data_IF_708429612955
#
_entry.id   IF_708429612955
#
_cell.length_a   1.000
_cell.length_b   1.000
_cell.length_c   1.000
_cell.angle_alpha   90.00
_cell.angle_beta   90.00
_cell.angle_gamma   90.00
#
_symmetry.space_group_name_H-M   'P 1'
#
loop_
_entity.id
_entity.type
_entity.pdbx_description
1 polymer ?
#
# COMPACT_ATOMS: atom_id res chain seq x y z
N UNK A 1 3.58 7.67 9.99
CA UNK A 1 4.46 8.18 8.56
C UNK A 1 3.64 9.10 7.81
N UNK A 2 4.23 10.28 7.27
CA UNK A 2 3.44 11.28 6.57
C UNK A 2 4.53 11.17 5.58
N UNK A 3 3.41 11.29 4.16
CA UNK A 3 4.08 12.05 2.88
C UNK A 3 2.84 12.87 2.19
N UNK A 4 3.41 14.36 1.47
CA UNK A 4 2.46 14.78 1.24
C UNK A 4 0.94 14.87 0.34
N UNK A 5 1.14 13.64 -0.29
CA UNK A 5 -0.30 12.80 -0.59
C UNK A 5 -0.78 12.00 0.56
N UNK A 6 -0.09 11.12 1.40
CA UNK A 6 -0.08 10.29 2.39
C UNK A 6 -0.48 8.90 1.88
N UNK A 7 -0.68 8.48 0.92
CA UNK A 7 -0.95 7.23 -0.32
C UNK A 7 -0.04 6.14 -1.01
N UNK A 8 0.84 7.21 -1.94
CA UNK A 8 1.24 6.50 -2.64
C UNK A 8 2.77 5.32 -2.00
N UNK A 9 3.21 6.39 -0.85
CA UNK A 9 4.38 5.54 -0.56
C UNK A 9 4.17 4.75 0.98
N UNK A 10 2.99 5.51 2.14
CA UNK A 10 2.64 4.85 2.98
C UNK A 10 1.70 3.95 2.85
N UNK A 11 0.55 3.64 1.88
CA UNK A 11 -0.21 2.43 1.60
C UNK A 11 0.75 1.45 0.88
N UNK A 12 2.01 1.85 -0.07
CA UNK A 12 2.50 1.05 -0.39
C UNK A 12 3.28 -0.05 0.43
N UNK A 13 4.13 1.05 1.62
CA UNK A 13 5.07 0.46 2.72
C UNK A 13 3.76 -0.49 3.64
N UNK A 14 2.38 -0.13 3.58
CA UNK A 14 1.67 -0.66 4.41
C UNK A 14 1.30 -2.16 4.22
N UNK A 15 0.97 -2.02 2.58
CA UNK A 15 1.20 -3.51 1.87
C UNK A 15 2.38 -4.25 2.10
N UNK A 16 3.63 -4.14 1.42
CA UNK A 16 4.47 -4.49 2.26
C UNK A 16 4.80 -5.24 3.36
N UNK A 17 4.38 -4.57 4.49
CA UNK A 17 4.25 -5.08 6.02
C UNK A 17 3.24 -5.98 6.11
N UNK A 18 2.05 -5.98 5.10
CA UNK A 18 0.92 -7.08 5.65
C UNK A 18 1.37 -7.84 5.11
N UNK A 19 2.34 -7.69 3.98
CA UNK A 19 2.71 -8.74 3.16
C UNK A 19 3.38 -9.68 3.78
N UNK A 20 4.74 -9.29 4.24
CA UNK A 20 5.55 -9.48 4.91
C UNK A 20 5.28 -10.39 6.56
N UNK A 21 4.11 -10.16 7.13
CA UNK A 21 3.25 -10.80 8.25
C UNK A 21 2.55 -11.97 7.65
N UNK A 22 2.36 -12.16 6.33
CA UNK A 22 1.76 -13.19 5.50
C UNK A 22 0.30 -12.71 5.19
N UNK A 23 -0.52 -11.51 5.41
CA UNK A 23 -1.51 -11.17 5.06
C UNK A 23 -2.01 -11.42 3.60
N UNK A 24 -2.86 -12.20 3.61
CA UNK A 24 -3.60 -12.73 2.34
C UNK A 24 -3.69 -11.35 0.87
N UNK A 25 -3.14 -11.51 -0.47
CA UNK A 25 -3.09 -10.28 -0.74
C UNK A 25 -4.57 -9.70 -0.76
N UNK A 26 -5.76 -10.34 -0.84
CA UNK A 26 -7.13 -9.48 -0.85
C UNK A 26 -7.00 -9.00 -0.03
N UNK A 27 -6.98 -9.30 0.88
CA UNK A 27 -7.54 -8.61 2.52
C UNK A 27 -6.37 -6.84 2.32
N UNK A 28 -5.00 -7.30 2.08
CA UNK A 28 -3.94 -5.80 1.98
C UNK A 28 -4.47 -5.38 1.08
N UNK A 29 -4.80 -5.98 -0.54
CA UNK A 29 -5.66 -4.59 -1.27
C UNK A 29 -6.71 -4.02 -1.25
N UNK A 30 -7.57 -4.98 -0.08
CA UNK A 30 -9.04 -4.10 0.56
C UNK A 30 -8.49 -2.90 1.70
N UNK A 31 -7.98 -3.45 2.20
CA UNK A 31 -7.20 -2.27 3.10
C UNK A 31 -6.60 -1.37 2.21
N UNK A 32 -5.92 -1.89 1.39
CA UNK A 32 -5.41 0.04 0.27
C UNK A 32 -6.51 0.77 -0.33
N UNK A 33 -7.23 -0.35 -0.52
CA UNK A 33 -8.48 0.30 -1.49
C UNK A 33 -9.25 0.73 -0.43
N UNK A 34 -9.65 0.98 1.16
CA UNK A 34 -10.12 1.70 1.89
C UNK A 34 -9.68 3.36 2.45
N UNK A 35 -8.62 3.53 1.69
CA UNK A 35 -7.86 4.76 1.37
C UNK A 35 -8.02 5.62 0.57
N UNK A 36 -8.89 4.76 -0.66
CA UNK A 36 -9.27 5.28 -1.45
C UNK A 36 -11.04 6.14 -1.51
N UNK A 37 -11.43 5.66 -0.17
CA UNK A 37 -12.90 5.54 0.36
C UNK A 37 -12.97 6.78 1.25
N UNK A 38 -11.98 7.16 1.92
CA UNK A 38 -11.34 8.12 3.31
C UNK A 38 -11.50 9.32 1.98
N UNK A 39 -10.74 9.39 0.94
CA UNK A 39 -9.94 10.78 0.35
C UNK A 39 -11.12 10.84 -0.25
N UNK A 40 -12.11 10.68 -0.86
CA UNK A 40 -13.12 11.11 -1.72
C UNK A 40 -13.25 12.65 -2.30
N UNK A 41 -14.02 13.43 -1.52
CA UNK A 41 -13.54 14.67 -1.64
C UNK A 41 -12.21 15.63 -2.18
N UNK A 42 -11.26 15.06 -1.21
CA UNK A 42 -9.83 15.44 -1.62
C UNK A 42 -9.30 15.00 -2.96
N UNK A 43 -9.38 14.07 -3.54
CA UNK A 43 -9.36 12.97 -4.57
C UNK A 43 -9.70 14.29 -5.90
N UNK A 44 -10.94 14.35 -5.76
CA UNK A 44 -11.57 15.14 -6.97
C UNK A 44 -11.27 16.82 -6.94
N UNK A 45 -10.70 17.23 -5.49
CA UNK A 45 -10.21 18.72 -5.76
C UNK A 45 -8.38 18.07 -6.41
N UNK A 46 -7.62 17.15 -6.03
CA UNK A 46 -6.72 16.88 -7.12
C UNK A 46 -6.42 16.44 -8.30
N UNK A 47 -7.52 15.95 -8.50
CA UNK A 47 -7.93 15.76 -10.17
C UNK A 47 -8.51 17.04 -10.83
N UNK A 48 -9.14 17.85 -10.54
CA UNK A 48 -9.65 19.44 -10.72
C UNK A 48 -8.07 19.87 -10.68
N UNK A 49 -7.22 20.49 -10.02
CA UNK A 49 -5.85 20.72 -9.81
C UNK A 49 -4.93 20.05 -11.30
N UNK A 50 -5.02 19.45 -12.01
CA UNK A 50 -3.97 18.39 -12.35
C UNK A 50 -4.69 18.59 -13.31
N UNK A 51 -5.73 18.66 -13.46
CA UNK A 51 -6.42 19.10 -14.99
C UNK A 51 -6.19 20.17 -15.33
N UNK A 52 -6.53 20.83 -14.91
CA UNK A 52 -6.53 22.70 -14.59
C UNK A 52 -5.16 22.99 -15.12
N UNK A 53 -3.85 22.19 -14.26
CA UNK A 53 -2.45 22.70 -14.51
C UNK A 53 -2.08 21.91 -15.52
N UNK A 54 -3.47 21.23 -16.45
CA UNK A 54 -2.46 20.88 -17.98
C UNK A 54 -1.89 19.39 -17.68
N UNK A 55 -1.58 18.90 -16.62
CA UNK A 55 -0.50 17.76 -16.12
C UNK A 55 -1.18 16.77 -17.11
N UNK A 56 -2.64 16.56 -17.02
CA UNK A 56 -3.18 14.92 -17.85
C UNK A 56 -4.24 15.46 -17.83
N UNK A 57 -5.03 14.12 -18.77
CA UNK A 57 -7.12 14.39 -18.93
C UNK A 57 -7.64 13.91 -17.75
N UNK A 58 -8.80 13.96 -17.29
CA UNK A 58 -9.43 13.79 -16.22
C UNK A 58 -9.15 12.79 -15.95
N UNK A 59 -9.20 12.17 -17.11
CA UNK A 59 -9.37 10.29 -17.10
C UNK A 59 -8.27 9.22 -16.72
N UNK A 60 -7.44 10.16 -16.97
CA UNK A 60 -5.24 10.12 -16.29
C UNK A 60 -4.96 10.29 -15.19
N UNK A 61 -5.90 11.52 -14.72
CA UNK A 61 -5.77 12.28 -13.65
C UNK A 61 -6.46 10.97 -12.21
N UNK A 62 -7.44 10.76 -12.63
CA UNK A 62 -8.86 9.27 -11.68
C UNK A 62 -7.68 8.57 -11.83
N UNK A 63 -6.45 7.89 -12.85
CA UNK A 63 -5.75 6.81 -12.68
C UNK A 63 -4.66 7.05 -12.25
N UNK A 64 -4.40 7.92 -12.46
CA UNK A 64 -2.86 8.03 -11.34
C UNK A 64 -3.14 8.37 -9.97
N UNK A 65 -4.57 9.14 -9.53
CA UNK A 65 -4.45 9.38 -7.86
C UNK A 65 -5.43 8.29 -7.56
N UNK A 66 -6.35 7.05 -8.03
CA UNK A 66 -7.09 6.09 -7.75
C UNK A 66 -6.19 5.29 -6.94
N UNK A 67 -6.65 4.80 -5.71
CA UNK A 67 -5.88 3.62 -4.84
C UNK A 67 -7.06 2.18 -4.70
N UNK A 68 -6.67 1.81 -6.53
CA UNK A 68 -7.64 0.74 -6.84
C UNK A 68 -6.99 -0.63 -6.44
N UNK A 69 -7.51 -1.33 -5.59
CA UNK A 69 -7.58 -2.89 -5.60
C UNK A 69 -7.41 -3.43 -6.36
N UNK A 70 -7.45 -3.57 -7.87
CA UNK A 70 -6.46 -4.30 -8.79
C UNK A 70 -5.24 -3.95 -9.28
N UNK A 71 -4.76 -2.81 -9.32
CA UNK A 71 -3.45 -2.30 -9.02
C UNK A 71 -3.09 -2.51 -8.22
N UNK A 72 -3.12 -2.45 -6.41
CA UNK A 72 -2.32 -3.00 -5.49
C UNK A 72 -2.61 -4.72 -5.66
N UNK A 73 -3.13 -5.56 -6.50
CA UNK A 73 -2.99 -6.96 -6.58
C UNK A 73 -1.81 -6.92 -7.25
N UNK A 74 -1.75 -6.16 -8.89
CA UNK A 74 -0.76 -6.17 -9.75
C UNK A 74 0.50 -6.07 -9.25
N UNK A 75 0.35 -4.99 -8.14
CA UNK A 75 1.83 -4.77 -7.82
C UNK A 75 2.79 -5.82 -6.62
N UNK A 76 1.39 -6.68 -6.32
CA UNK A 76 1.70 -7.55 -4.92
C UNK A 76 2.09 -9.34 -5.31
N UNK A 77 1.53 -9.45 -7.17
CA UNK A 77 1.72 -10.45 -7.79
C UNK A 77 3.53 -10.12 -8.76
N UNK A 78 4.00 -8.97 -8.60
CA UNK A 78 4.96 -8.31 -9.28
C UNK A 78 5.78 -9.08 -8.28
N UNK A 79 5.36 -8.39 -7.21
CA UNK A 79 6.46 -8.51 -5.77
C UNK A 79 7.02 -9.90 -5.96
N UNK A 80 5.58 -10.89 -5.80
CA UNK A 80 6.24 -11.95 -5.69
C UNK A 80 6.71 -12.96 -6.64
N UNK A 81 6.39 -12.53 -8.21
CA UNK A 81 7.24 -12.62 -9.27
C UNK A 81 8.87 -12.19 -9.43
N UNK A 82 9.61 -10.87 -8.80
CA UNK A 82 10.59 -10.29 -8.93
C UNK A 82 11.17 -10.85 -8.00
N UNK A 83 10.79 -10.56 -6.47
CA UNK A 83 11.52 -10.81 -5.63
C UNK A 83 11.28 -12.13 -4.71
N UNK A 84 10.37 -12.60 -4.89
CA UNK A 84 9.39 -14.26 -4.19
C UNK A 84 8.97 -13.54 -2.90
N UNK A 85 8.44 -12.12 -3.07
CA UNK A 85 7.43 -12.05 -1.68
C UNK A 85 7.62 -10.34 -1.51
N UNK A 86 7.66 -9.86 0.14
CA UNK A 86 7.77 -8.99 0.81
C UNK A 86 9.29 -9.36 1.36
N UNK A 87 9.41 -10.62 1.88
CA UNK A 87 10.77 -10.93 2.67
C UNK A 87 11.64 -10.44 1.86
N UNK A 88 11.62 -11.74 0.50
CA UNK A 88 12.74 -11.32 -0.62
C UNK A 88 13.00 -9.46 -0.54
N UNK A 89 12.12 -8.60 -1.04
CA UNK A 89 12.18 -7.30 -1.29
C UNK A 89 12.98 -6.42 -0.16
N UNK A 90 12.41 -6.74 0.99
CA UNK A 90 13.25 -6.50 1.97
C UNK A 90 14.50 -7.20 2.63
N UNK A 91 14.92 -8.14 1.42
CA UNK A 91 16.52 -8.36 1.83
C UNK A 91 17.42 -8.07 0.82
N UNK A 92 17.11 -7.56 -0.53
CA UNK A 92 17.42 -7.25 -1.71
C UNK A 92 17.43 -6.23 -2.25
N UNK A 93 16.82 -5.55 -1.55
CA UNK A 93 16.36 -3.96 -1.98
C UNK A 93 16.82 -3.20 -0.45
N UNK A 94 16.32 -3.63 0.67
CA UNK A 94 16.23 -2.79 1.77
C UNK A 94 17.27 -3.26 2.49
N UNK A 95 18.43 -4.29 2.45
CA UNK A 95 19.32 -4.98 3.01
C UNK A 95 19.45 -5.55 4.47
N UNK A 96 17.90 -6.03 4.76
CA UNK A 96 17.71 -6.72 6.11
C UNK A 96 17.72 -7.95 6.02
N UNK A 97 18.53 -8.59 6.93
CA UNK A 97 19.00 -10.03 6.92
C UNK A 97 18.17 -11.00 7.31
N UNK A 98 17.60 -12.41 7.37
CA UNK A 98 16.66 -13.03 7.63
C UNK A 98 16.58 -12.78 8.83
N UNK A 99 17.39 -12.83 9.65
CA UNK A 99 17.50 -13.19 11.21
C UNK A 99 16.94 -11.66 11.46
N UNK A 100 17.18 -10.19 11.26
CA UNK A 100 16.49 -9.44 11.45
C UNK A 100 14.89 -8.96 11.15
N UNK A 101 14.56 -9.34 10.19
CA UNK A 101 13.11 -9.93 10.04
C UNK A 101 12.39 -10.50 10.49
N UNK A 102 13.27 -11.73 11.03
CA UNK A 102 12.11 -12.96 12.15
C UNK A 102 12.40 -12.47 13.26
N UNK A 103 13.26 -11.26 13.99
CA UNK A 103 12.88 -10.71 15.03
C UNK A 103 11.99 -9.39 14.45
N UNK A 104 12.03 -8.67 13.51
CA UNK A 104 10.49 -8.05 13.52
C UNK A 104 8.95 -8.36 13.73
N UNK A 105 8.99 -9.25 13.01
CA UNK A 105 7.40 -10.40 12.53
C UNK A 105 6.81 -10.11 13.92
N UNK A 106 7.33 -11.00 14.68
CA UNK A 106 6.52 -10.95 16.13
C UNK A 106 6.22 -10.06 16.66
N UNK A 107 7.01 -8.27 16.56
CA UNK A 107 6.16 -7.58 17.28
C UNK A 107 5.01 -6.65 16.10
N UNK A 108 4.71 -7.31 15.10
CA UNK A 108 3.69 -6.69 14.25
C UNK A 108 2.96 -7.51 13.70
N UNK A 109 3.05 -8.52 14.23
CA UNK A 109 1.66 -10.04 14.60
C UNK A 109 0.94 -9.50 16.27
N UNK A 110 -0.16 -9.62 16.45
CA UNK A 110 -0.83 -9.85 17.68
C UNK A 110 -1.92 -11.10 17.82
N UNK A 111 -1.31 -12.03 18.48
CA UNK A 111 -2.59 -13.39 18.60
C UNK A 111 -4.03 -12.98 19.13
N UNK A 112 -4.00 -12.03 19.47
CA UNK A 112 -4.92 -10.91 20.10
C UNK A 112 -5.94 -10.14 18.95
N UNK A 113 -6.81 -10.36 18.22
CA UNK A 113 -7.84 -9.56 17.48
C UNK A 113 -7.69 -8.35 18.53
N UNK A 114 -7.33 -6.93 17.37
CA UNK A 114 -7.67 -5.79 18.42
C UNK A 114 -9.29 -5.54 19.07
N UNK A 115 -9.51 -5.33 20.34
CA UNK A 115 -9.99 -4.59 20.74
C UNK A 115 -10.82 -3.63 20.19
N UNK A 116 -12.00 -3.62 18.97
CA UNK A 116 -12.60 -2.43 18.74
C UNK A 116 -13.92 -2.08 19.33
N UNK A 117 -13.15 -1.06 20.41
CA UNK A 117 -14.50 -1.08 21.34
C UNK A 117 -14.14 0.35 21.84
N UNK A 118 -14.61 1.63 21.03
CA UNK A 118 -15.42 2.89 21.37
C UNK A 118 -15.87 3.39 20.22
#
# INVERSE_FOLDING_TARGET
>A
MHCTSGKDHTGVLGALILSLCGVPDEVVAGEYNLTEAWLGAWMDHMISAMVKQGVTGERNARRMIGARRASMLDSLSMLRKEFGGAEGYFQTECGLSKDELDKIKPYLIVDEAPVCGL
#
